data_IF_659419831234
#
_entry.id   IF_659419831234
#
_cell.length_a   1.000
_cell.length_b   1.000
_cell.length_c   1.000
_cell.angle_alpha   90.00
_cell.angle_beta   90.00
_cell.angle_gamma   90.00
#
_symmetry.space_group_name_H-M   'P 1'
#
loop_
_entity.id
_entity.type
_entity.pdbx_description
1 polymer ?
#
# COMPACT_ATOMS: atom_id res chain seq x y z
N UNK A 1 100.49 0.78 22.74
CA UNK A 1 99.03 0.25 23.13
C UNK A 1 97.54 1.29 24.10
N UNK A 2 97.92 2.43 23.25
CA UNK A 2 96.69 3.65 23.63
C UNK A 2 96.10 3.80 22.80
N UNK A 3 96.02 3.44 21.56
CA UNK A 3 95.19 3.47 20.33
C UNK A 3 93.81 2.94 20.29
N UNK A 4 94.13 1.48 20.92
CA UNK A 4 93.31 0.50 20.83
C UNK A 4 91.48 1.24 22.10
N UNK A 5 91.95 1.35 23.02
CA UNK A 5 91.64 2.29 24.35
C UNK A 5 90.10 3.44 23.45
N UNK A 6 90.66 4.26 22.53
CA UNK A 6 89.79 5.48 21.90
C UNK A 6 89.05 4.50 20.66
N UNK A 7 89.24 3.85 20.29
CA UNK A 7 88.34 3.28 19.59
C UNK A 7 87.75 2.20 20.23
N UNK A 8 87.55 1.95 21.43
CA UNK A 8 86.09 1.10 22.02
C UNK A 8 85.19 2.04 22.99
N UNK A 9 86.24 3.17 23.34
CA UNK A 9 85.12 4.42 23.83
C UNK A 9 84.31 5.23 22.74
N UNK A 10 84.52 4.79 21.43
CA UNK A 10 84.30 5.68 20.09
C UNK A 10 83.06 4.39 19.95
N UNK A 11 83.31 3.38 20.08
CA UNK A 11 82.35 2.30 19.48
C UNK A 11 81.13 2.23 20.58
N UNK A 12 81.49 2.19 21.66
CA UNK A 12 80.63 2.36 22.99
C UNK A 12 79.75 3.83 22.67
N UNK A 13 80.30 4.86 22.24
CA UNK A 13 79.36 6.26 22.07
C UNK A 13 78.64 6.49 21.14
N UNK A 14 79.05 5.34 20.15
CA UNK A 14 77.95 4.78 18.82
C UNK A 14 76.54 4.02 19.05
N UNK A 15 76.99 3.41 19.86
CA UNK A 15 76.04 2.09 20.35
C UNK A 15 74.85 3.00 21.30
N UNK A 16 75.30 4.10 22.02
CA UNK A 16 74.56 4.79 23.26
C UNK A 16 73.63 5.80 22.50
N UNK A 17 74.55 6.65 21.44
CA UNK A 17 73.87 7.28 20.63
C UNK A 17 72.40 6.58 19.13
N UNK A 18 73.18 5.47 18.98
CA UNK A 18 72.45 4.84 17.99
C UNK A 18 70.77 4.14 18.93
N UNK A 19 71.17 3.90 20.14
CA UNK A 19 70.15 3.73 20.79
C UNK A 19 68.93 4.90 21.56
N UNK A 20 69.42 5.90 21.80
CA UNK A 20 68.68 7.38 21.82
C UNK A 20 68.41 7.85 20.52
N UNK A 21 68.78 7.59 19.29
CA UNK A 21 68.08 7.88 17.76
C UNK A 21 67.13 6.82 17.85
N UNK A 22 67.07 5.47 18.13
CA UNK A 22 66.28 4.79 18.02
C UNK A 22 65.03 5.14 18.66
N UNK A 23 65.13 4.75 20.10
CA UNK A 23 64.03 5.79 21.04
C UNK A 23 63.25 6.47 21.01
N UNK A 24 64.10 8.20 20.26
CA UNK A 24 63.28 8.94 19.38
C UNK A 24 62.53 8.78 18.60
N UNK A 25 63.13 7.97 17.45
CA UNK A 25 62.20 7.58 16.33
C UNK A 25 61.25 6.59 16.69
N UNK A 26 61.25 5.70 17.52
CA UNK A 26 60.14 5.29 18.36
C UNK A 26 59.00 5.89 18.39
N UNK A 27 59.52 6.36 19.77
CA UNK A 27 58.65 7.96 20.31
C UNK A 27 58.10 9.06 19.29
N UNK A 28 58.76 9.51 18.20
CA UNK A 28 58.03 9.95 16.84
C UNK A 28 56.83 9.53 16.42
N UNK A 29 57.20 7.85 15.79
CA UNK A 29 56.38 7.19 15.42
C UNK A 29 55.15 6.50 16.00
N UNK A 30 55.48 6.01 17.46
CA UNK A 30 54.06 5.86 18.34
C UNK A 30 53.14 7.38 18.59
N UNK A 31 53.55 8.50 18.67
CA UNK A 31 52.99 9.98 18.31
C UNK A 31 52.02 10.26 17.21
N UNK A 32 52.98 9.52 15.91
CA UNK A 32 52.18 9.75 14.26
C UNK A 32 51.03 8.66 14.42
N UNK A 33 51.38 7.65 14.76
CA UNK A 33 50.02 6.42 14.97
C UNK A 33 49.36 7.16 15.87
N UNK A 34 49.41 7.27 17.31
CA UNK A 34 47.99 7.67 17.76
C UNK A 34 47.27 9.18 17.65
N UNK A 35 48.33 10.02 16.33
CA UNK A 35 47.51 11.44 15.95
C UNK A 35 46.95 10.92 15.08
N UNK A 36 47.06 9.33 13.95
CA UNK A 36 46.94 9.30 12.88
C UNK A 36 44.94 8.47 13.34
N UNK A 37 45.37 7.23 14.64
CA UNK A 37 44.12 7.19 15.27
C UNK A 37 43.26 8.69 15.56
N UNK A 38 43.43 9.17 15.88
CA UNK A 38 42.74 10.73 16.29
C UNK A 38 41.84 11.29 15.23
N UNK A 39 42.63 10.66 13.96
CA UNK A 39 42.05 11.47 13.19
C UNK A 39 41.36 10.82 12.07
N UNK A 40 41.51 9.60 12.06
CA UNK A 40 40.67 8.24 11.82
C UNK A 40 39.06 8.93 12.29
N UNK A 41 39.23 8.60 13.75
CA UNK A 41 37.79 9.11 14.79
C UNK A 41 37.31 10.30 14.60
N UNK A 42 37.77 11.21 14.18
CA UNK A 42 37.59 13.09 13.67
C UNK A 42 36.92 12.44 12.23
N UNK A 43 37.36 11.81 11.60
CA UNK A 43 36.69 11.68 10.09
C UNK A 43 35.34 10.82 9.97
N UNK A 44 35.68 9.26 10.64
CA UNK A 44 33.77 8.84 11.14
C UNK A 44 33.40 9.69 11.90
N UNK A 45 33.30 10.18 12.71
CA UNK A 45 32.24 11.24 13.36
C UNK A 45 31.74 12.04 12.49
N UNK A 46 32.61 12.66 11.47
CA UNK A 46 32.15 13.81 10.70
C UNK A 46 31.27 12.30 9.42
N UNK A 47 31.44 11.51 9.34
CA UNK A 47 31.03 11.04 7.90
C UNK A 47 29.61 10.77 8.68
N UNK A 48 29.71 10.32 9.74
CA UNK A 48 28.32 9.57 10.49
C UNK A 48 27.70 10.63 10.64
N UNK A 49 27.77 12.12 11.26
CA UNK A 49 27.24 13.59 11.18
C UNK A 49 26.49 13.56 10.06
N UNK A 50 26.97 13.12 8.85
CA UNK A 50 26.88 13.73 7.14
C UNK A 50 25.56 12.76 7.13
N UNK A 51 25.85 11.42 7.56
CA UNK A 51 24.81 10.13 6.52
C UNK A 51 23.49 10.17 7.83
N UNK A 52 23.77 10.62 9.26
CA UNK A 52 22.49 11.38 9.86
C UNK A 52 21.64 12.65 9.24
N UNK A 53 22.59 13.82 9.19
CA UNK A 53 22.14 14.68 8.01
C UNK A 53 21.05 14.13 6.93
N UNK A 54 21.78 13.31 6.09
CA UNK A 54 21.06 13.06 4.85
C UNK A 54 20.15 12.17 5.25
N UNK A 55 19.88 11.45 6.24
CA UNK A 55 18.77 10.54 6.19
C UNK A 55 17.66 11.73 6.92
N UNK A 56 17.84 12.76 7.72
CA UNK A 56 16.80 13.34 8.34
C UNK A 56 16.38 14.48 7.09
N UNK A 57 17.17 14.79 6.19
CA UNK A 57 16.86 15.83 4.89
C UNK A 57 15.59 14.86 4.12
N UNK A 58 16.21 13.43 3.51
CA UNK A 58 15.24 12.41 2.99
C UNK A 58 14.28 12.37 3.75
N UNK A 59 14.08 11.85 5.11
CA UNK A 59 13.03 11.85 5.81
C UNK A 59 11.43 13.31 5.71
N UNK A 60 12.98 15.05 5.77
CA UNK A 60 11.96 15.41 5.95
C UNK A 60 11.14 15.90 4.25
N UNK A 61 11.80 15.16 3.10
CA UNK A 61 10.92 15.64 1.67
C UNK A 61 10.43 14.63 1.56
N UNK A 62 10.35 13.59 1.97
CA UNK A 62 9.29 12.44 2.22
C UNK A 62 7.70 12.78 2.67
N UNK A 63 8.06 13.47 4.40
CA UNK A 63 6.96 14.06 5.22
C UNK A 63 6.21 14.91 3.87
N UNK A 64 7.06 15.79 3.06
CA UNK A 64 6.77 16.95 2.26
C UNK A 64 5.75 16.27 1.66
N UNK A 65 6.22 15.38 0.67
CA UNK A 65 5.34 14.69 -0.48
C UNK A 65 4.28 14.18 0.14
N UNK A 66 4.64 13.11 0.80
CA UNK A 66 3.30 12.61 1.80
C UNK A 66 2.07 13.30 2.10
N UNK A 67 2.71 14.77 2.12
CA UNK A 67 1.54 15.56 3.06
C UNK A 67 0.81 16.43 1.96
N UNK A 68 1.50 16.60 0.74
CA UNK A 68 1.53 17.32 -0.82
C UNK A 68 -0.53 16.19 -1.53
N UNK A 69 0.25 15.09 -1.31
CA UNK A 69 -0.17 14.23 -1.80
C UNK A 69 -1.44 13.60 -0.68
N UNK A 70 -1.69 13.97 0.14
CA UNK A 70 -2.87 13.81 1.18
C UNK A 70 -3.65 15.00 0.66
N UNK A 71 -2.21 16.25 1.00
CA UNK A 71 -3.59 17.77 0.71
C UNK A 71 -4.56 17.76 -0.94
N UNK A 72 -4.05 16.51 -1.93
CA UNK A 72 -3.87 16.63 -3.52
C UNK A 72 -5.61 15.17 -3.22
N UNK A 73 -5.66 14.27 -2.48
CA UNK A 73 -6.73 13.18 -1.92
C UNK A 73 -7.63 13.53 -1.45
N UNK A 74 -7.53 14.77 -0.64
CA UNK A 74 -8.45 15.43 -0.13
C UNK A 74 -9.30 16.30 -0.81
N UNK A 75 -8.66 17.26 -1.69
CA UNK A 75 -9.23 18.18 -2.46
C UNK A 75 -10.46 17.11 -3.66
N UNK A 76 -9.29 16.10 -4.11
CA UNK A 76 -10.07 14.99 -5.41
C UNK A 76 -11.43 14.57 -4.41
N UNK A 77 -11.48 14.12 -2.83
CA UNK A 77 -12.54 13.77 -2.46
C UNK A 77 -13.83 15.23 -2.03
N UNK A 78 -13.53 16.48 -1.99
CA UNK A 78 -13.95 17.03 -1.87
C UNK A 78 -15.04 17.71 -3.02
N UNK A 79 -14.15 17.88 -4.27
CA UNK A 79 -14.76 17.68 -5.11
C UNK A 79 -15.28 16.85 -5.96
N UNK A 80 -15.08 15.49 -5.74
CA UNK A 80 -16.16 14.38 -5.85
C UNK A 80 -17.56 14.90 -5.44
N UNK A 81 -17.36 14.52 -3.75
CA UNK A 81 -18.56 15.01 -3.05
C UNK A 81 -19.81 16.02 -3.51
N UNK A 82 -18.71 17.15 -4.36
CA UNK A 82 -19.66 18.02 -4.51
C UNK A 82 -20.50 18.17 -5.88
N UNK A 83 -19.36 17.43 -6.82
CA UNK A 83 -20.05 16.19 -7.54
C UNK A 83 -21.11 15.58 -7.43
N UNK A 84 -21.25 14.78 -6.75
CA UNK A 84 -22.32 14.04 -6.12
C UNK A 84 -23.31 14.53 -5.57
N UNK A 85 -23.00 15.77 -4.90
CA UNK A 85 -24.18 16.74 -4.87
C UNK A 85 -25.00 17.48 -5.71
N UNK A 86 -24.14 17.65 -6.35
CA UNK A 86 -24.79 18.60 -7.46
C UNK A 86 -25.17 17.75 -9.31
N UNK A 87 -24.80 16.72 -8.85
CA UNK A 87 -25.50 14.94 -9.33
C UNK A 87 -27.14 14.97 -9.22
N UNK A 88 -27.52 14.41 -7.20
CA UNK A 88 -28.55 14.60 -6.80
C UNK A 88 -29.28 15.82 -6.50
N UNK A 89 -28.62 16.98 -6.86
CA UNK A 89 -29.67 17.91 -6.78
C UNK A 89 -30.25 18.33 -8.45
N UNK A 90 -29.84 17.74 -9.62
CA UNK A 90 -30.36 17.70 -10.66
C UNK A 90 -31.27 16.16 -10.89
N UNK A 91 -30.75 15.59 -10.57
CA UNK A 91 -31.68 14.43 -10.69
C UNK A 91 -33.08 14.74 -9.72
N UNK A 92 -32.87 15.41 -8.20
CA UNK A 92 -34.15 16.01 -8.14
C UNK A 92 -35.46 17.03 -8.58
N UNK A 93 -34.37 17.74 -9.69
CA UNK A 93 -35.18 19.00 -10.21
C UNK A 93 -35.75 17.71 -11.80
N UNK A 94 -34.90 16.78 -12.53
CA UNK A 94 -35.23 16.14 -13.35
C UNK A 94 -36.96 15.20 -13.09
N UNK A 95 -36.98 14.66 -11.89
CA UNK A 95 -38.04 14.14 -11.49
C UNK A 95 -39.26 15.44 -11.17
N UNK A 96 -38.96 16.15 -10.10
CA UNK A 96 -40.15 17.37 -10.38
C UNK A 96 -40.75 17.76 -11.74
N UNK A 97 -40.24 17.89 -12.73
CA UNK A 97 -40.11 18.26 -14.31
C UNK A 97 -40.87 17.05 -14.71
N UNK A 98 -40.60 15.64 -14.78
CA UNK A 98 -41.52 14.42 -15.09
C UNK A 98 -43.05 14.34 -14.34
N UNK A 99 -42.82 14.94 -12.94
CA UNK A 99 -43.98 14.81 -12.49
C UNK A 99 -44.93 15.58 -12.92
N UNK A 100 -44.89 16.61 -14.23
CA UNK A 100 -45.93 17.42 -14.61
C UNK A 100 -46.34 16.72 -15.91
N UNK A 101 -45.56 15.88 -16.62
CA UNK A 101 -46.33 14.93 -17.86
C UNK A 101 -47.02 13.78 -17.86
N UNK A 102 -47.62 13.11 -16.80
CA UNK A 102 -48.53 12.15 -16.99
C UNK A 102 -49.68 12.51 -15.99
N UNK A 103 -50.75 13.31 -16.50
CA UNK A 103 -51.86 13.25 -16.51
C UNK A 103 -52.45 12.26 -17.57
N UNK A 104 -52.56 11.31 -17.43
CA UNK A 104 -53.49 10.15 -17.50
C UNK A 104 -53.07 8.94 -17.46
N UNK A 105 -54.91 8.47 -16.46
CA UNK A 105 -55.06 6.91 -16.30
C UNK A 105 -55.25 7.03 -14.44
N UNK A 106 -56.66 6.59 -14.40
CA UNK A 106 -57.48 6.51 -13.18
C UNK A 106 -57.02 5.09 -12.61
N UNK A 107 -56.68 5.25 -11.24
CA UNK A 107 -57.31 4.23 -10.41
C UNK A 107 -56.96 4.16 -9.44
N UNK A 108 -58.00 3.89 -8.16
CA UNK A 108 -58.05 3.72 -7.13
C UNK A 108 -57.62 2.55 -6.52
N UNK A 109 -56.90 2.90 -5.03
CA UNK A 109 -56.92 2.11 -4.38
C UNK A 109 -55.97 2.12 -2.85
N UNK A 110 -56.60 2.83 -1.82
CA UNK A 110 -55.88 2.60 -0.18
C UNK A 110 -55.27 1.54 -0.08
N UNK A 111 -54.34 1.24 0.14
CA UNK A 111 -53.23 0.44 1.48
C UNK A 111 -51.95 1.18 1.98
N UNK A 112 -51.91 1.57 2.93
CA UNK A 112 -51.18 1.79 4.23
C UNK A 112 -50.48 0.60 4.17
N UNK A 113 -49.61 -0.20 3.47
CA UNK A 113 -47.91 -0.82 4.15
C UNK A 113 -46.70 -0.61 3.93
N UNK A 114 -46.48 -0.08 4.82
CA UNK A 114 -44.87 0.26 4.85
C UNK A 114 -43.78 -0.64 3.78
N UNK A 115 -43.43 0.72 2.66
CA UNK A 115 -42.59 0.89 1.44
C UNK A 115 -41.55 0.16 2.74
N UNK A 116 -41.11 -1.08 2.24
CA UNK A 116 -39.46 -1.54 2.59
C UNK A 116 -39.29 -0.54 1.18
N UNK A 117 -37.85 0.20 1.61
CA UNK A 117 -36.92 0.79 0.87
C UNK A 117 -36.28 -0.11 0.37
N UNK A 118 -36.74 -0.39 -1.33
CA UNK A 118 -36.47 -1.53 -2.26
C UNK A 118 -35.01 -0.96 -2.18
N UNK A 119 -33.90 -1.40 -1.43
CA UNK A 119 -32.71 -1.20 -1.54
C UNK A 119 -32.20 -1.62 -2.80
N UNK A 120 -31.54 -1.06 -4.04
CA UNK A 120 -31.15 -1.31 -5.00
C UNK A 120 -29.74 -2.06 -4.83
N UNK A 121 -29.91 -3.57 -4.94
CA UNK A 121 -28.86 -4.26 -4.42
C UNK A 121 -27.35 -4.06 -5.46
N UNK A 122 -27.44 -3.07 -6.72
CA UNK A 122 -26.56 -2.62 -7.52
C UNK A 122 -25.45 -1.43 -6.24
N UNK A 123 -25.93 -1.11 -5.13
CA UNK A 123 -25.58 -0.18 -3.91
C UNK A 123 -24.97 -1.08 -2.79
N UNK A 124 -25.34 -2.02 -2.57
CA UNK A 124 -25.41 -2.69 -1.51
C UNK A 124 -23.80 -4.28 -1.31
N UNK A 125 -23.65 -4.49 -2.78
CA UNK A 125 -22.66 -5.66 -3.17
C UNK A 125 -21.55 -4.36 -3.60
N UNK A 126 -20.62 -4.84 -2.73
CA UNK A 126 -19.21 -4.17 -3.05
C UNK A 126 -18.66 -5.19 -4.26
N UNK A 127 -18.11 -4.98 -5.18
CA UNK A 127 -17.35 -5.23 -5.64
C UNK A 127 -15.86 -7.09 -5.30
N UNK A 128 -15.94 -7.64 -5.61
CA UNK A 128 -15.50 -8.86 -5.20
C UNK A 128 -13.97 -8.78 -5.59
N UNK A 129 -13.35 -8.74 -4.43
CA UNK A 129 -11.82 -9.05 -4.38
C UNK A 129 -10.65 -9.77 -3.65
N UNK A 130 -10.22 -10.81 -5.24
CA UNK A 130 -9.60 -12.05 -4.94
C UNK A 130 -8.31 -11.83 -4.18
N UNK A 131 -7.90 -10.48 -3.42
CA UNK A 131 -6.63 -10.34 -2.88
C UNK A 131 -6.99 -10.78 -1.33
N UNK A 132 -7.89 -10.62 -0.51
CA UNK A 132 -8.18 -10.09 0.36
C UNK A 132 -9.55 -10.90 0.65
N UNK A 133 -10.77 -11.01 -0.18
CA UNK A 133 -11.75 -11.84 0.42
C UNK A 133 -11.93 -13.69 0.02
N UNK A 134 -12.51 -14.15 0.69
CA UNK A 134 -13.14 -15.36 0.75
C UNK A 134 -14.04 -15.80 -0.06
N UNK A 135 -13.74 -16.17 -1.56
CA UNK A 135 -15.17 -16.42 -2.18
C UNK A 135 -16.08 -17.09 -1.75
N UNK A 136 -15.91 -17.98 -0.61
CA UNK A 136 -16.91 -18.76 -0.04
C UNK A 136 -17.85 -17.69 0.89
N UNK A 137 -17.28 -17.08 1.48
CA UNK A 137 -18.06 -15.93 2.13
C UNK A 137 -18.38 -15.15 1.57
N UNK A 138 -18.07 -14.47 0.53
CA UNK A 138 -18.82 -13.54 -0.27
C UNK A 138 -20.15 -13.95 -1.02
N UNK A 139 -19.74 -15.53 -1.48
CA UNK A 139 -20.95 -15.96 -2.15
C UNK A 139 -22.31 -15.85 -1.18
N UNK A 140 -21.80 -16.35 0.06
CA UNK A 140 -23.10 -16.01 1.07
C UNK A 140 -23.70 -15.05 1.52
N UNK A 141 -22.66 -14.17 1.49
CA UNK A 141 -22.96 -12.57 1.51
C UNK A 141 -24.48 -12.56 0.35
N UNK A 142 -23.90 -12.45 -0.97
CA UNK A 142 -24.52 -12.57 -1.86
C UNK A 142 -26.00 -12.92 -1.86
N UNK A 143 -25.94 -14.48 -1.15
CA UNK A 143 -27.28 -15.01 -1.28
C UNK A 143 -27.84 -14.46 -0.54
N UNK A 144 -27.38 -13.85 0.38
CA UNK A 144 -28.29 -13.60 1.89
C UNK A 144 -29.11 -12.36 1.51
N UNK A 145 -28.11 -11.44 0.28
CA UNK A 145 -29.27 -10.21 -0.17
C UNK A 145 -29.73 -10.08 -0.92
N UNK A 146 -29.74 -11.19 -2.01
CA UNK A 146 -30.35 -11.33 -3.20
C UNK A 146 -31.54 -11.99 -2.18
N UNK A 147 -31.49 -12.57 -1.45
CA UNK A 147 -33.18 -13.41 -0.84
C UNK A 147 -33.47 -12.20 -0.26
N UNK A 148 -32.87 -11.32 0.53
CA UNK A 148 -33.64 -10.20 1.43
C UNK A 148 -34.11 -8.90 0.13
N UNK A 149 -33.30 -9.03 -0.83
CA UNK A 149 -33.98 -8.08 -1.94
C UNK A 149 -34.49 -8.27 -2.69
N UNK A 150 -35.07 -10.03 -2.48
CA UNK A 150 -36.56 -10.92 -3.36
C UNK A 150 -36.21 -10.81 -4.96
N UNK A 151 -34.77 -10.98 -5.28
CA UNK A 151 -34.20 -11.15 -6.46
C UNK A 151 -34.47 -12.86 -6.69
N UNK A 152 -35.25 -12.46 -8.03
CA UNK A 152 -35.52 -13.85 -9.14
C UNK A 152 -33.87 -15.02 -8.89
N UNK A 153 -34.19 -16.03 -9.46
CA UNK A 153 -32.84 -16.52 -8.72
C UNK A 153 -32.67 -17.09 -10.57
N UNK A 154 -32.98 -16.94 -11.43
CA UNK A 154 -32.47 -16.90 -12.75
C UNK A 154 -31.66 -15.53 -13.30
N UNK A 155 -31.33 -14.67 -12.65
CA UNK A 155 -30.92 -13.06 -12.89
C UNK A 155 -29.80 -13.36 -11.83
N UNK A 156 -29.67 -14.25 -10.99
CA UNK A 156 -28.51 -14.06 -9.70
C UNK A 156 -27.42 -14.74 -10.76
N UNK A 157 -27.05 -15.53 -11.60
CA UNK A 157 -25.59 -15.40 -12.24
C UNK A 157 -25.36 -13.45 -13.14
N UNK A 158 -26.38 -13.60 -13.84
CA UNK A 158 -26.09 -11.83 -14.32
C UNK A 158 -25.59 -10.86 -13.25
N UNK A 159 -26.13 -10.76 -12.33
CA UNK A 159 -25.66 -9.83 -11.23
C UNK A 159 -24.53 -10.43 -10.51
N UNK A 160 -23.89 -11.56 -10.48
CA UNK A 160 -23.00 -12.05 -10.10
C UNK A 160 -21.76 -11.64 -11.03
N UNK A 161 -22.06 -11.70 -12.02
CA UNK A 161 -20.91 -11.34 -13.53
C UNK A 161 -20.81 -9.81 -13.46
N UNK A 162 -21.71 -9.28 -13.15
CA UNK A 162 -21.37 -7.50 -13.21
C UNK A 162 -20.53 -6.96 -11.60
N UNK A 163 -20.59 -8.25 -10.82
CA UNK A 163 -19.87 -7.94 -9.29
C UNK A 163 -18.56 -8.51 -9.17
N UNK A 164 -17.93 -9.49 -9.95
CA UNK A 164 -16.68 -10.11 -9.85
C UNK A 164 -15.86 -9.81 -11.22
N UNK A 165 -14.30 -9.88 -10.62
CA UNK A 165 -13.33 -8.98 -11.35
C UNK A 165 -13.49 -9.87 -12.48
N UNK A 166 -12.85 -8.90 -13.89
CA UNK A 166 -13.16 -9.61 -15.43
C UNK A 166 -12.43 -11.31 -15.67
N UNK A 167 -10.86 -11.54 -14.79
CA UNK A 167 -10.98 -12.90 -14.56
C UNK A 167 -11.58 -13.84 -14.57
N UNK A 168 -12.12 -13.64 -13.35
CA UNK A 168 -13.12 -14.69 -12.31
C UNK A 168 -14.07 -15.05 -13.22
N UNK A 169 -15.01 -13.58 -13.83
CA UNK A 169 -15.45 -14.13 -14.79
C UNK A 169 -15.42 -14.84 -16.35
N UNK A 170 -14.22 -14.56 -16.67
CA UNK A 170 -13.79 -15.58 -18.05
C UNK A 170 -13.74 -16.78 -17.82
N UNK A 171 -13.79 -17.17 -16.29
CA UNK A 171 -13.79 -18.66 -16.11
C UNK A 171 -15.24 -19.23 -15.67
N UNK A 172 -16.27 -18.41 -15.94
CA UNK A 172 -17.91 -18.30 -16.54
C UNK A 172 -18.35 -18.54 -17.66
N UNK A 173 -17.65 -17.50 -18.20
CA UNK A 173 -18.09 -17.44 -19.94
C UNK A 173 -17.53 -18.29 -20.76
N UNK A 174 -16.51 -19.23 -19.99
CA UNK A 174 -15.86 -20.40 -20.41
C UNK A 174 -16.34 -21.63 -20.46
N UNK A 175 -17.60 -21.71 -19.47
CA UNK A 175 -18.56 -22.87 -19.54
C UNK A 175 -19.55 -22.96 -20.58
N UNK A 176 -20.33 -23.68 -20.77
CA UNK A 176 -21.42 -24.13 -21.68
C UNK A 176 -22.37 -23.48 -21.21
N UNK A 177 -23.25 -22.61 -21.69
CA UNK A 177 -24.68 -21.95 -21.03
C UNK A 177 -25.37 -22.37 -20.40
N UNK A 178 -25.66 -23.70 -20.40
CA UNK A 178 -26.36 -24.91 -19.41
C UNK A 178 -25.99 -24.28 -17.91
N UNK A 179 -24.61 -24.38 -18.42
CA UNK A 179 -23.58 -24.30 -17.07
C UNK A 179 -23.39 -22.63 -16.46
N UNK A 180 -23.42 -22.20 -17.21
CA UNK A 180 -22.88 -20.79 -17.44
C UNK A 180 -24.30 -19.96 -16.49
N UNK A 181 -25.73 -20.42 -16.65
CA UNK A 181 -26.82 -19.77 -16.52
C UNK A 181 -26.98 -20.48 -14.79
N UNK A 182 -26.67 -21.92 -14.56
CA UNK A 182 -27.19 -22.31 -12.98
C UNK A 182 -26.19 -21.76 -12.17
N UNK A 183 -26.81 -20.54 -11.11
CA UNK A 183 -25.96 -20.50 -10.09
C UNK A 183 -25.37 -21.50 -9.32
N UNK A 184 -25.74 -22.48 -8.94
CA UNK A 184 -25.63 -23.66 -8.29
C UNK A 184 -23.80 -24.13 -9.04
N UNK A 185 -24.25 -24.35 -10.19
CA UNK A 185 -22.57 -24.75 -11.26
C UNK A 185 -22.44 -23.78 -10.60
N UNK A 186 -21.89 -22.44 -10.98
CA UNK A 186 -21.38 -21.59 -11.17
C UNK A 186 -20.71 -21.20 -9.75
N UNK A 187 -21.44 -21.43 -8.11
CA UNK A 187 -21.07 -21.60 -6.94
C UNK A 187 -19.82 -22.63 -7.26
N UNK A 188 -19.85 -23.59 -7.11
CA UNK A 188 -19.47 -25.01 -7.56
C UNK A 188 -18.07 -24.62 -8.25
N UNK A 189 -17.84 -24.53 -9.29
CA UNK A 189 -16.47 -23.75 -10.03
C UNK A 189 -16.21 -22.55 -9.24
N UNK A 190 -16.50 -21.64 -8.83
CA UNK A 190 -15.91 -20.37 -8.20
C UNK A 190 -15.49 -21.19 -6.92
N UNK A 191 -16.35 -21.75 -5.91
CA UNK A 191 -15.47 -22.77 -4.77
C UNK A 191 -14.21 -23.54 -4.81
N UNK A 192 -14.58 -24.53 -6.19
CA UNK A 192 -13.12 -24.86 -6.32
C UNK A 192 -12.00 -24.78 -7.12
N UNK A 193 -12.34 -23.23 -7.74
CA UNK A 193 -10.95 -22.91 -8.33
C UNK A 193 -10.08 -22.12 -7.15
N UNK A 194 -11.03 -21.50 -6.23
CA UNK A 194 -10.39 -20.52 -5.08
C UNK A 194 -10.08 -21.62 -3.67
N UNK A 195 -10.86 -22.77 -3.38
CA UNK A 195 -10.29 -24.00 -2.75
C UNK A 195 -8.62 -24.15 -2.87
N UNK A 196 -8.23 -24.38 -4.59
CA UNK A 196 -7.34 -25.10 -4.42
C UNK A 196 -5.80 -24.22 -4.84
N UNK A 197 -5.73 -23.18 -4.25
CA UNK A 197 -4.39 -21.99 -3.85
C UNK A 197 -3.66 -22.77 -2.64
N UNK A 198 -2.86 -23.50 -2.92
CA UNK A 198 -2.06 -23.60 -1.50
C UNK A 198 -1.25 -22.09 -1.08
#
# INVERSE_FOLDING_TARGET
>A
MILASKEYEEECAKEWLNTIINERKEREENELWKEEIAEGKRQEKIAERKSQEEIAERKHQEEIQMEERRRREEQEYEDRKQKDEMEFELQKISLGAEGRFSNSFDNQNANNTQIKPKLEYHHLVQKFNSDENHISLYLIMLERLAKQAEILENTWVTHLLGLLPFDVAQLIAREPDEIANDYNEVKKILLKRYKLTP
#
